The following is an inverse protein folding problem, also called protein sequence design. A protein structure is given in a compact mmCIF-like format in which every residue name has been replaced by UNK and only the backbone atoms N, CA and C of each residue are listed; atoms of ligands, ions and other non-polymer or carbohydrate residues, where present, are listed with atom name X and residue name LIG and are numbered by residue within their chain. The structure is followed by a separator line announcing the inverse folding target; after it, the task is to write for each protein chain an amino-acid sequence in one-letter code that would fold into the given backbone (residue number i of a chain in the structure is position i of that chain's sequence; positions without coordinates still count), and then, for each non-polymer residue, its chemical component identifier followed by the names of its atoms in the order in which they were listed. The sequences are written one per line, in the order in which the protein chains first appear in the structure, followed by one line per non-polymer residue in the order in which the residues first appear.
data_IF_777851828769
#
_entry.id   IF_777851828769
#
_cell.length_a   1.000
_cell.length_b   1.000
_cell.length_c   1.000
_cell.angle_alpha   90.00
_cell.angle_beta   90.00
_cell.angle_gamma   90.00
#
_symmetry.space_group_name_H-M   'P 1'
#
loop_
_entity.id
_entity.type
_entity.pdbx_description
1 polymer ?
#
# COMPACT_ATOMS: atom_id res chain seq x y z
N UNK A 1 -9.71 -2.93 3.78
CA UNK A 1 -10.97 -1.58 3.40
C UNK A 1 -11.10 -1.80 2.03
N UNK A 2 -10.85 -0.20 1.78
CA UNK A 2 -11.15 0.22 0.14
C UNK A 2 -9.39 -0.42 -0.41
N UNK A 3 -8.60 -0.12 0.72
CA UNK A 3 -7.12 -0.53 -0.06
C UNK A 3 -6.60 -2.29 -0.35
N UNK A 4 -7.45 -2.72 0.15
CA UNK A 4 -7.44 -4.41 -0.18
C UNK A 4 -8.07 -4.63 -1.42
N UNK A 5 -9.50 -4.02 -1.33
CA UNK A 5 -9.89 -4.32 -2.77
C UNK A 5 -9.30 -3.75 -3.60
N UNK A 6 -8.74 -2.53 -3.66
CA UNK A 6 -7.80 -1.81 -4.74
C UNK A 6 -6.84 -2.85 -5.45
N UNK A 7 -6.10 -3.07 -4.04
CA UNK A 7 -4.98 -4.32 -4.42
C UNK A 7 -5.42 -5.11 -4.89
N UNK A 8 -6.37 -5.83 -4.62
CA UNK A 8 -6.44 -7.26 -5.75
C UNK A 8 -7.43 -6.97 -7.10
N UNK A 9 -8.12 -5.49 -6.84
CA UNK A 9 -8.23 -5.50 -8.68
C UNK A 9 -6.80 -5.21 -9.75
N UNK A 10 -6.27 -4.23 -8.78
CA UNK A 10 -4.36 -4.36 -9.86
C UNK A 10 -3.83 -5.16 -9.72
N UNK A 11 -4.22 -5.80 -8.72
CA UNK A 11 -3.18 -7.88 -9.06
C UNK A 11 -4.19 -8.79 -10.25
N UNK A 12 -5.12 -8.58 -9.58
CA UNK A 12 -6.07 -9.28 -11.42
C UNK A 12 -5.84 -8.85 -12.82
N UNK A 13 -5.66 -7.33 -12.47
CA UNK A 13 -5.47 -6.95 -14.08
C UNK A 13 -3.74 -6.69 -14.34
N UNK A 14 -3.37 -7.81 -13.27
CA UNK A 14 -1.48 -7.85 -13.86
C UNK A 14 -0.70 -6.72 -13.92
N UNK A 15 -0.83 -5.95 -12.80
CA UNK A 15 -0.14 -4.76 -12.60
C UNK A 15 1.59 -5.38 -12.15
N UNK A 16 2.39 -4.29 -12.55
CA UNK A 16 3.87 -4.69 -12.51
C UNK A 16 3.94 -4.75 -11.47
N UNK A 17 3.69 -3.70 -10.72
CA UNK A 17 4.25 -4.04 -8.99
C UNK A 17 3.17 -3.13 -7.83
N UNK A 18 3.24 -3.72 -6.59
CA UNK A 18 2.75 -3.54 -5.74
C UNK A 18 3.62 -2.76 -4.65
N UNK A 19 3.49 -1.83 -3.77
CA UNK A 19 4.45 -1.62 -2.52
C UNK A 19 2.82 -1.20 -1.60
N UNK A 20 3.21 -2.29 -0.40
CA UNK A 20 1.65 -2.30 0.58
C UNK A 20 1.86 -1.46 2.12
N UNK A 21 1.96 -0.46 2.17
CA UNK A 21 1.67 -0.17 3.64
C UNK A 21 0.48 0.33 4.22
N UNK A 22 0.84 -0.61 5.92
CA UNK A 22 -0.09 -0.90 6.49
C UNK A 22 0.48 -0.92 8.04
N UNK A 23 0.24 -0.84 8.95
CA UNK A 23 1.00 -0.84 10.54
C UNK A 23 -0.05 -1.67 11.71
N UNK A 24 -1.55 -2.19 10.81
CA UNK A 24 -2.19 -3.20 11.55
C UNK A 24 -2.15 -4.43 11.21
N UNK A 25 -2.73 -5.29 12.39
CA UNK A 25 -2.91 -6.85 12.20
C UNK A 25 -4.54 -6.88 11.49
N UNK A 26 -4.66 -8.08 11.09
CA UNK A 26 -6.10 -8.89 10.55
C UNK A 26 -6.33 -9.10 12.16
N UNK A 27 -8.20 -8.27 12.26
CA UNK A 27 -8.81 -8.86 13.24
C UNK A 27 -10.04 -9.35 13.08
N UNK A 28 -10.76 -9.95 13.83
CA UNK A 28 -12.40 -10.74 13.49
C UNK A 28 -13.40 -10.03 13.06
N UNK A 29 -12.75 -8.17 13.82
CA UNK A 29 -13.73 -7.31 13.37
C UNK A 29 -13.75 -6.92 11.85
N UNK A 30 -12.75 -7.26 11.31
CA UNK A 30 -12.23 -6.80 9.61
C UNK A 30 -13.09 -7.98 8.69
N UNK A 31 -13.79 -9.19 9.31
CA UNK A 31 -14.06 -10.21 8.62
C UNK A 31 -15.45 -9.57 7.66
N UNK A 32 -15.95 -8.32 8.34
CA UNK A 32 -17.49 -8.06 7.58
C UNK A 32 -16.71 -7.46 6.42
N UNK A 33 -15.76 -7.27 6.24
CA UNK A 33 -15.25 -6.60 4.97
C UNK A 33 -14.54 -7.64 3.90
N UNK A 34 -14.39 -7.32 2.72
CA UNK A 34 -14.20 -8.29 1.99
C UNK A 34 -12.35 -7.86 1.63
N UNK A 35 -11.82 -9.38 1.20
CA UNK A 35 -10.11 -9.78 1.41
C UNK A 35 -9.82 -10.18 2.11
N UNK A 36 -9.71 -9.96 3.48
CA UNK A 36 -9.20 -11.27 4.88
C UNK A 36 -10.51 -11.88 5.57
N UNK A 37 -9.45 -13.18 5.82
CA UNK A 37 -10.25 -14.58 6.00
C UNK A 37 -9.65 -14.80 7.21
N UNK A 38 -10.92 -15.20 8.18
CA UNK A 38 -10.63 -15.68 9.65
C UNK A 38 -9.41 -16.64 10.29
N UNK A 39 -8.63 -17.13 8.80
CA UNK A 39 -7.45 -18.08 9.07
C UNK A 39 -6.29 -17.03 9.19
N UNK A 40 -6.27 -15.60 9.03
CA UNK A 40 -5.06 -14.94 8.81
C UNK A 40 -5.55 -13.74 10.18
N UNK A 41 -6.32 -13.82 10.96
CA UNK A 41 -6.35 -13.10 12.32
C UNK A 41 -5.26 -13.33 12.90
N UNK A 42 -4.30 -12.42 13.42
CA UNK A 42 -3.14 -12.48 14.06
C UNK A 42 -2.00 -11.98 12.80
N UNK A 43 -1.99 -12.15 12.05
CA UNK A 43 -1.43 -11.69 10.56
C UNK A 43 -1.06 -10.30 10.79
N UNK A 44 0.45 -9.26 10.38
CA UNK A 44 -0.07 -8.04 9.78
C UNK A 44 -0.69 -8.01 8.15
N UNK A 45 -1.68 -7.20 8.40
CA UNK A 45 -2.78 -6.66 7.33
C UNK A 45 -1.69 -6.87 5.75
N UNK A 46 -0.47 -6.35 5.75
CA UNK A 46 0.25 -6.25 4.63
C UNK A 46 0.68 -7.55 4.46
N UNK A 47 1.12 -8.40 5.46
CA UNK A 47 2.06 -10.09 5.23
C UNK A 47 0.58 -10.81 4.87
N UNK A 48 -0.45 -10.92 5.44
CA UNK A 48 -2.02 -11.36 4.57
C UNK A 48 -2.36 -10.82 3.55
N UNK A 49 -1.96 -10.02 3.57
CA UNK A 49 -2.03 -9.40 1.87
C UNK A 49 -1.43 -9.61 1.00
N UNK A 50 -0.41 -9.63 1.44
CA UNK A 50 1.19 -10.64 -0.42
C UNK A 50 0.62 -12.26 -0.19
N UNK A 51 0.17 -12.49 0.91
CA UNK A 51 0.32 -14.35 0.71
C UNK A 51 -1.10 -14.30 0.08
N UNK A 52 -2.10 -13.31 0.05
CA UNK A 52 -3.59 -13.82 -1.05
C UNK A 52 -3.12 -13.25 -2.11
N UNK A 53 -2.01 -11.87 -2.56
CA UNK A 53 -2.21 -11.62 -3.55
C UNK A 53 -1.56 -12.26 -5.00
N UNK A 54 -0.28 -13.14 -3.50
CA UNK A 54 0.36 -14.01 -4.77
C UNK A 54 -0.04 -15.30 -4.94
N UNK A 55 -0.80 -15.56 -4.01
CA UNK A 55 -1.98 -16.69 -5.24
C UNK A 55 -2.73 -16.40 -5.87
N UNK A 56 -3.28 -15.32 -5.86
CA UNK A 56 -4.27 -14.30 -7.40
C UNK A 56 -3.01 -14.19 -8.81
N UNK A 57 -2.03 -13.92 -8.32
CA UNK A 57 -1.61 -13.49 -9.67
C UNK A 57 0.30 -13.37 -9.18
N UNK A 58 1.39 -14.74 -9.52
CA UNK A 58 2.20 -14.20 -9.03
C UNK A 58 2.94 -13.55 -10.08
N UNK A 59 2.68 -13.28 -10.83
CA UNK A 59 3.46 -12.38 -11.63
C UNK A 59 3.71 -11.02 -11.25
N UNK A 60 2.77 -11.03 -10.66
CA UNK A 60 2.80 -9.15 -9.98
C UNK A 60 4.11 -8.86 -8.88
N UNK A 61 4.93 -8.01 -8.58
CA UNK A 61 5.71 -7.84 -7.67
C UNK A 61 5.30 -7.34 -6.49
N UNK A 62 5.40 -7.86 -5.34
CA UNK A 62 4.66 -7.64 -4.21
C UNK A 62 5.60 -7.09 -3.23
N UNK A 63 5.75 -5.99 -2.15
CA UNK A 63 6.41 -5.60 -1.52
C UNK A 63 5.92 -4.88 -0.37
N UNK A 64 5.82 -5.55 1.25
CA UNK A 64 4.71 -5.04 1.99
C UNK A 64 6.05 -3.98 3.02
N UNK A 65 5.27 -3.33 3.20
CA UNK A 65 5.96 -2.30 4.47
C UNK A 65 5.05 -2.30 5.99
N UNK A 66 5.40 -3.24 6.89
CA UNK A 66 4.53 -3.23 8.03
C UNK A 66 5.15 -1.98 8.93
N UNK A 67 4.17 -0.42 8.58
CA UNK A 67 5.26 0.09 9.26
C UNK A 67 3.87 1.94 9.21
N UNK A 68 3.86 2.64 10.42
CA UNK A 68 3.34 3.30 10.35
C UNK A 68 3.48 4.68 9.69
N UNK A 69 3.61 5.58 8.40
CA UNK A 69 4.39 6.00 8.04
C UNK A 69 4.43 7.60 8.70
N UNK A 70 3.48 8.19 9.52
CA UNK A 70 3.57 9.31 10.23
C UNK A 70 4.31 9.45 11.15
N UNK A 71 5.07 8.10 11.70
CA UNK A 71 6.15 8.49 12.05
C UNK A 71 7.42 8.65 11.53
N UNK A 72 8.23 9.29 11.92
CA UNK A 72 10.01 10.07 11.36
C UNK A 72 10.19 8.78 10.42
N UNK A 73 10.31 7.52 11.32
CA UNK A 73 11.22 6.41 10.60
C UNK A 73 10.57 5.74 9.48
N UNK A 74 9.10 5.41 9.57
CA UNK A 74 8.18 5.31 8.47
C UNK A 74 8.33 6.62 7.52
N UNK A 75 8.08 7.62 8.07
CA UNK A 75 8.05 8.84 6.78
C UNK A 75 9.74 8.47 5.96
N UNK A 76 10.46 8.40 6.30
CA UNK A 76 11.75 8.11 5.86
C UNK A 76 11.89 7.08 4.90
N UNK A 77 11.25 5.56 5.30
CA UNK A 77 11.35 4.34 4.62
C UNK A 77 10.31 4.90 3.79
N UNK A 78 9.29 5.25 3.98
CA UNK A 78 8.12 5.84 2.87
C UNK A 78 8.64 6.25 1.93
N UNK A 79 9.69 7.71 1.74
CA UNK A 79 10.00 8.42 0.58
C UNK A 79 10.77 7.55 0.24
N UNK A 80 12.01 6.56 0.79
CA UNK A 80 12.97 6.11 0.19
C UNK A 80 12.94 4.90 -0.61
N UNK A 81 11.56 4.31 -0.13
CA UNK A 81 11.04 3.53 -1.22
C UNK A 81 10.16 3.52 -2.36
N UNK A 82 9.64 4.78 -2.49
CA UNK A 82 8.84 5.83 -3.57
C UNK A 82 10.06 6.30 -4.45
N UNK A 83 10.97 6.68 -3.85
CA UNK A 83 12.48 6.87 -4.83
C UNK A 83 13.24 6.13 -5.42
N UNK A 84 13.14 4.81 -5.39
CA UNK A 84 13.79 3.54 -5.61
C UNK A 84 13.12 3.54 -6.91
N UNK A 85 13.67 3.86 -7.67
CA UNK A 85 14.03 4.04 -9.23
C UNK A 85 14.49 2.15 -9.92
N UNK A 86 14.71 1.38 -9.30
CA UNK A 86 15.25 -0.18 -9.97
C UNK A 86 13.86 -0.59 -10.88
N UNK A 87 13.08 -0.67 -10.15
CA UNK A 87 11.79 -1.07 -11.38
C UNK A 87 11.69 0.40 -12.57
N UNK A 88 11.89 1.14 -12.03
CA UNK A 88 11.25 2.56 -13.15
C UNK A 88 12.70 3.06 -13.38
N UNK A 89 14.26 2.73 -14.37
CA UNK A 89 15.08 3.79 -13.81
C UNK A 89 15.09 5.12 -15.09
N UNK A 90 13.94 5.23 -16.19
CA UNK A 90 13.76 6.05 -16.82
C UNK A 90 12.95 7.24 -16.22
N UNK A 91 12.16 7.04 -14.91
CA UNK A 91 11.36 8.44 -14.47
C UNK A 91 12.11 8.91 -13.21
N UNK A 92 11.92 10.56 -13.74
CA UNK A 92 13.18 11.33 -13.26
C UNK A 92 12.67 11.54 -11.80
N UNK A 93 11.59 11.09 -10.84
CA UNK A 93 11.28 12.06 -9.54
C UNK A 93 11.12 10.81 -8.46
N UNK A 94 10.56 9.81 -9.24
CA UNK A 94 10.42 9.00 -8.61
C UNK A 94 9.89 7.45 -8.97
N UNK A 95 10.05 6.19 -8.37
CA UNK A 95 10.39 4.78 -8.91
C UNK A 95 8.94 4.15 -8.73
N UNK A 96 7.74 4.66 -8.44
CA UNK A 96 6.40 4.72 -8.55
C UNK A 96 5.32 5.00 -9.55
N UNK A 97 4.66 4.83 -10.06
CA UNK A 97 3.84 5.44 -11.44
C UNK A 97 2.80 6.19 -10.72
N UNK A 98 1.97 5.57 -9.45
CA UNK A 98 0.91 6.04 -8.94
C UNK A 98 1.16 5.81 -7.67
N UNK A 99 0.79 6.90 -6.59
CA UNK A 99 0.66 6.58 -5.25
C UNK A 99 -1.31 6.57 -4.93
N UNK A 100 -1.62 5.74 -4.31
CA UNK A 100 -2.99 5.05 -3.70
C UNK A 100 -3.43 5.73 -2.50
N UNK A 101 -3.79 6.91 -1.67
CA UNK A 101 -4.08 6.69 -0.67
C UNK A 101 -5.62 5.94 0.19
N UNK A 102 -5.49 5.22 0.62
CA UNK A 102 -6.68 4.07 1.02
C UNK A 102 -6.90 4.25 2.60
N UNK A 103 -6.51 5.75 3.11
CA UNK A 103 -6.42 5.87 4.69
C UNK A 103 -7.28 6.23 5.49
N UNK A 104 -7.88 6.13 6.53
CA UNK A 104 -9.10 6.25 6.87
C UNK A 104 -8.69 7.86 8.25
N UNK A 105 -7.69 8.20 8.14
CA UNK A 105 -7.46 9.07 9.19
C UNK A 105 -6.53 10.46 7.89
N UNK A 106 -7.07 11.78 8.89
CA UNK A 106 -6.36 12.85 8.37
C UNK A 106 -4.85 13.04 8.38
N UNK A 107 -3.86 12.98 9.66
CA UNK A 107 -3.20 12.62 9.86
C UNK A 107 -1.99 12.01 8.51
N UNK A 108 -2.68 10.90 8.21
CA UNK A 108 -1.95 9.50 7.24
C UNK A 108 -2.09 9.91 5.77
N UNK A 109 -3.25 10.85 5.59
CA UNK A 109 -3.46 11.76 4.47
C UNK A 109 -2.85 12.60 3.96
N UNK A 110 -2.15 13.59 5.15
CA UNK A 110 -1.46 14.93 4.90
C UNK A 110 0.00 14.31 5.25
N UNK A 111 0.61 12.81 5.44
CA UNK A 111 1.94 12.24 5.44
C UNK A 111 1.86 11.90 3.68
N UNK A 112 0.91 11.02 3.26
CA UNK A 112 0.79 10.91 1.90
C UNK A 112 1.04 12.23 1.33
N UNK A 113 0.39 13.41 1.28
CA UNK A 113 0.08 14.18 0.42
C UNK A 113 1.58 15.79 0.75
N UNK A 114 2.20 15.34 1.59
CA UNK A 114 3.54 15.98 1.57
C UNK A 114 4.79 15.47 0.83
N UNK A 115 4.72 13.92 1.17
CA UNK A 115 5.67 13.24 0.01
C UNK A 115 5.80 13.17 -0.91
N UNK A 116 4.20 13.11 -1.80
CA UNK A 116 3.86 13.02 -3.13
C UNK A 116 4.11 14.88 -3.57
N UNK A 117 4.03 15.66 -2.66
CA UNK A 117 4.51 17.28 -2.94
C UNK A 117 5.74 17.25 -3.09
N UNK A 118 6.41 16.50 -2.50
CA UNK A 118 8.30 17.07 -2.61
C UNK A 118 8.51 15.90 -3.30
N UNK A 119 7.99 15.05 -4.07
CA UNK A 119 8.29 13.92 -5.23
C UNK A 119 7.82 14.41 -6.31
N UNK A 120 7.13 15.44 -6.82
CA UNK A 120 6.23 15.49 -8.26
C UNK A 120 5.27 14.60 -7.95
N UNK A 121 4.95 13.10 -7.17
CA UNK A 121 4.29 12.27 -7.82
C UNK A 121 3.00 12.60 -8.01
N UNK A 122 1.84 11.82 -8.85
CA UNK A 122 0.65 11.78 -9.38
C UNK A 122 0.25 10.72 -7.65
N UNK A 123 -0.93 11.17 -7.49
CA UNK A 123 -1.65 10.49 -6.66
C UNK A 123 -3.23 10.74 -6.33
N UNK A 124 -4.02 9.56 -6.07
CA UNK A 124 -5.20 9.66 -5.84
C UNK A 124 -5.63 9.63 -4.56
N UNK A 125 -6.60 10.18 -3.71
CA UNK A 125 -6.90 9.65 -2.52
C UNK A 125 -8.71 9.29 -2.41
N UNK A 126 -8.62 8.53 -1.43
CA UNK A 126 -10.22 7.64 -1.14
C UNK A 126 -10.82 7.88 0.45
N UNK A 127 -12.20 7.86 0.41
CA UNK A 127 -12.44 8.45 2.09
C UNK A 127 -13.67 7.54 2.00
N UNK A 128 -14.07 6.38 2.73
CA UNK A 128 -15.60 6.22 3.04
C UNK A 128 -16.05 7.26 4.53
N UNK A 129 -17.56 7.62 3.99
CA UNK A 129 -18.03 8.35 5.25
C UNK A 129 -18.54 7.64 6.20
#
# INVERSE_FOLDING_TARGET
GVGSVAAEMLTRCGIGRLLLYDYDTVELANMNRLFFRPEQVGMTKTDAAVQTLSDINPDVVLESYTLNITTVKGFETFMASLKNQTFRPRKHDSGVDLVLSCVDNYEARMVVNQACNELNQTWMESGVS
#
